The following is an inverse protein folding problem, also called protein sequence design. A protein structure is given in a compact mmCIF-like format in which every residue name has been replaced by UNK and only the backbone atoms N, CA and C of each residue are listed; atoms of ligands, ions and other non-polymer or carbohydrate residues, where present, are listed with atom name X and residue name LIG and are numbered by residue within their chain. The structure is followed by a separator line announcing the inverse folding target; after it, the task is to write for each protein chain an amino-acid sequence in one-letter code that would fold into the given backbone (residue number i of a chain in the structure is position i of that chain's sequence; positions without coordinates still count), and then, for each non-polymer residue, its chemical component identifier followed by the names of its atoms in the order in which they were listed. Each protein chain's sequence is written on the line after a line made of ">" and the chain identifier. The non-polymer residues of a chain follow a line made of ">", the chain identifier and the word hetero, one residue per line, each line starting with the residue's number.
data_IF_199416768308
#
_entry.id   IF_199416768308
#
_cell.length_a   1.000
_cell.length_b   1.000
_cell.length_c   1.000
_cell.angle_alpha   90.00
_cell.angle_beta   90.00
_cell.angle_gamma   90.00
#
_symmetry.space_group_name_H-M   'P 1'
#
loop_
_entity.id
_entity.type
_entity.pdbx_description
1 polymer ?
#
# COMPACT_ATOMS: atom_id res chain seq x y z
N UNK A 1 -6.03 8.37 -5.32
CA UNK A 1 -6.55 9.12 -7.10
C UNK A 1 -7.39 10.07 -6.43
N UNK A 2 -7.85 11.11 -6.94
CA UNK A 2 -8.92 12.45 -6.79
C UNK A 2 -10.03 11.84 -7.75
N UNK A 3 -10.96 12.20 -7.36
CA UNK A 3 -12.17 12.13 -7.72
C UNK A 3 -12.30 12.47 -9.45
N UNK A 4 -11.42 13.21 -9.89
CA UNK A 4 -11.39 13.52 -11.04
C UNK A 4 -10.41 12.22 -11.97
N UNK A 5 -9.37 12.01 -11.73
CA UNK A 5 -8.60 11.17 -12.05
C UNK A 5 -9.70 9.82 -12.25
N UNK A 6 -10.50 9.22 -11.59
CA UNK A 6 -11.20 8.13 -11.27
C UNK A 6 -12.59 7.94 -11.83
N UNK A 7 -13.31 9.74 -12.39
CA UNK A 7 -13.88 9.89 -13.21
C UNK A 7 -13.37 10.02 -14.80
N UNK A 8 -11.98 10.05 -14.79
CA UNK A 8 -11.57 9.71 -16.22
C UNK A 8 -11.38 8.40 -16.36
N UNK A 9 -10.65 7.60 -15.75
CA UNK A 9 -10.77 6.27 -15.96
C UNK A 9 -11.89 5.78 -16.33
N UNK A 10 -13.12 5.85 -15.25
CA UNK A 10 -14.43 5.58 -15.33
C UNK A 10 -14.79 5.79 -17.13
N UNK A 11 -14.43 7.00 -17.63
CA UNK A 11 -15.22 7.17 -18.99
C UNK A 11 -13.94 5.93 -19.83
N UNK A 12 -13.03 5.58 -19.79
CA UNK A 12 -12.23 5.06 -20.21
C UNK A 12 -13.05 3.73 -20.09
N UNK A 13 -13.76 3.23 -19.08
CA UNK A 13 -14.24 1.82 -18.33
C UNK A 13 -15.20 1.49 -19.09
N UNK A 14 -16.21 2.57 -19.09
CA UNK A 14 -17.61 2.89 -20.23
C UNK A 14 -17.60 2.44 -21.89
N UNK A 15 -16.31 2.56 -22.03
CA UNK A 15 -15.98 2.63 -23.98
C UNK A 15 -15.75 0.45 -23.73
N UNK A 16 -15.55 -0.14 -22.55
CA UNK A 16 -14.94 -1.53 -22.41
C UNK A 16 -15.84 -2.25 -21.94
N UNK A 17 -17.10 -2.42 -21.74
CA UNK A 17 -18.35 -2.84 -21.09
C UNK A 17 -17.46 -4.47 -20.38
N UNK A 18 -17.00 -5.18 -21.38
CA UNK A 18 -16.55 -6.66 -21.13
C UNK A 18 -15.48 -6.84 -20.09
N UNK A 19 -14.82 -5.69 -19.63
CA UNK A 19 -13.94 -5.44 -18.46
C UNK A 19 -15.00 -5.24 -16.88
N UNK A 20 -14.38 -6.48 -16.44
CA UNK A 20 -14.83 -6.22 -14.85
C UNK A 20 -13.61 -5.19 -14.23
N UNK A 21 -14.56 -4.84 -13.34
CA UNK A 21 -13.02 -3.93 -12.21
C UNK A 21 -13.14 -4.58 -10.77
N UNK A 22 -11.98 -4.63 -10.25
CA UNK A 22 -11.70 -4.78 -8.74
C UNK A 22 -11.14 -3.51 -8.45
N UNK A 23 -11.80 -2.66 -7.15
CA UNK A 23 -10.96 -1.66 -6.80
C UNK A 23 -10.03 -2.37 -5.25
N UNK A 24 -8.77 -1.84 -5.06
CA UNK A 24 -8.81 -2.58 -3.55
C UNK A 24 -8.39 -0.99 -2.57
N UNK A 25 -9.35 -0.96 -1.83
CA UNK A 25 -9.50 0.18 -0.96
C UNK A 25 -9.05 -0.09 -0.07
N UNK A 26 -8.34 -1.01 0.45
CA UNK A 26 -7.94 -1.50 2.03
C UNK A 26 -7.12 -0.34 2.60
N UNK A 27 -6.18 0.80 1.96
CA UNK A 27 -5.42 1.74 2.43
C UNK A 27 -6.76 2.75 2.90
N UNK A 28 -7.68 2.64 2.39
CA UNK A 28 -8.51 4.24 2.49
C UNK A 28 -8.98 5.31 3.55
N UNK A 29 -8.32 4.72 4.82
CA UNK A 29 -8.46 5.20 6.16
C UNK A 29 -7.32 5.78 6.58
N UNK A 30 -5.78 5.31 5.27
CA UNK A 30 -4.60 5.65 6.09
C UNK A 30 -4.25 7.23 4.92
N UNK A 31 -5.06 8.07 5.06
CA UNK A 31 -4.64 9.14 4.19
C UNK A 31 -4.47 10.65 5.16
N UNK A 32 -3.36 11.47 4.72
CA UNK A 32 -3.42 12.72 5.71
C UNK A 32 -3.17 13.77 4.76
N UNK A 33 -3.78 13.86 3.35
CA UNK A 33 -3.61 14.87 2.55
C UNK A 33 -4.73 16.07 2.94
N UNK A 34 -6.00 15.37 3.86
CA UNK A 34 -6.80 16.23 4.31
C UNK A 34 -7.98 16.34 3.00
N UNK A 35 -7.74 15.59 2.14
CA UNK A 35 -8.82 15.60 0.96
C UNK A 35 -9.57 13.30 1.88
N UNK A 36 -10.84 14.01 1.36
CA UNK A 36 -11.32 12.97 1.28
C UNK A 36 -11.13 11.48 0.45
N UNK A 37 -11.30 10.34 0.91
CA UNK A 37 -11.10 9.42 -0.11
C UNK A 37 -11.95 8.74 -1.30
N UNK A 38 -11.84 8.50 -2.27
CA UNK A 38 -12.54 8.84 -3.35
C UNK A 38 -12.37 6.89 -4.15
N UNK A 39 -13.18 6.29 -3.59
CA UNK A 39 -13.60 5.06 -4.72
C UNK A 39 -14.46 5.21 -5.63
N UNK A 40 -14.44 4.53 -6.74
CA UNK A 40 -14.43 4.17 -7.86
C UNK A 40 -16.14 4.48 -8.15
N UNK A 41 -16.62 3.80 -7.36
CA UNK A 41 -18.05 3.76 -7.44
C UNK A 41 -19.15 5.10 -6.93
N UNK A 42 -18.02 6.17 -5.98
CA UNK A 42 -18.44 7.13 -5.91
C UNK A 42 -18.49 8.05 -6.59
N UNK A 43 -17.62 7.78 -7.44
CA UNK A 43 -17.98 9.19 -8.79
C UNK A 43 -18.35 8.20 -10.16
N UNK A 44 -18.43 7.08 -10.37
CA UNK A 44 -19.69 6.38 -11.35
C UNK A 44 -19.86 4.97 -10.78
N UNK A 45 -21.14 5.54 -10.31
CA UNK A 45 -22.04 4.35 -9.48
C UNK A 45 -22.61 3.42 -10.99
N UNK A 46 -22.42 3.91 -12.03
CA UNK A 46 -23.44 3.20 -13.46
C UNK A 46 -22.39 2.17 -13.86
N UNK A 47 -21.03 1.94 -13.15
CA UNK A 47 -20.20 0.60 -13.10
C UNK A 47 -20.78 -0.38 -11.72
N UNK A 48 -21.88 -0.02 -11.49
CA UNK A 48 -21.80 -1.37 -10.30
C UNK A 48 -21.72 -2.56 -10.42
N UNK A 49 -22.82 -2.50 -11.79
CA UNK A 49 -22.73 -3.88 -11.87
C UNK A 49 -21.73 -5.02 -12.33
N UNK A 50 -20.77 -4.43 -12.57
CA UNK A 50 -19.34 -5.08 -12.99
C UNK A 50 -18.27 -4.57 -12.22
N UNK A 51 -18.56 -3.74 -11.11
CA UNK A 51 -17.27 -3.53 -10.02
C UNK A 51 -17.34 -4.11 -8.85
N UNK A 52 -16.16 -4.92 -8.38
CA UNK A 52 -16.34 -5.54 -6.58
C UNK A 52 -15.34 -4.82 -5.79
N UNK A 53 -15.63 -4.09 -5.10
CA UNK A 53 -14.80 -3.37 -3.99
C UNK A 53 -14.07 -4.50 -2.89
N UNK A 54 -12.90 -4.04 -2.84
CA UNK A 54 -12.07 -5.38 -1.75
C UNK A 54 -11.57 -4.35 -0.69
N UNK A 55 -11.87 -4.81 0.39
CA UNK A 55 -10.98 -3.98 1.56
C UNK A 55 -11.04 -4.86 2.47
N UNK A 56 -10.50 -4.44 3.97
CA UNK A 56 -10.18 -5.46 4.89
C UNK A 56 -9.66 -4.47 6.13
N UNK A 57 -9.31 -5.00 7.48
CA UNK A 57 -9.26 -5.08 8.37
C UNK A 57 -7.49 -4.86 8.76
N UNK A 58 -6.64 -5.72 7.81
CA UNK A 58 -5.67 -5.87 8.13
C UNK A 58 -4.96 -4.59 8.73
N UNK A 59 -4.84 -3.28 7.43
CA UNK A 59 -4.11 -2.39 7.55
C UNK A 59 -4.64 -1.02 8.38
N UNK A 60 -6.20 -0.84 8.14
CA UNK A 60 -6.64 -0.05 9.46
C UNK A 60 -6.38 0.01 10.80
N UNK A 61 -6.74 -1.00 10.99
CA UNK A 61 -6.43 -1.90 12.63
C UNK A 61 -5.40 -2.52 12.90
N UNK A 62 -4.39 -2.63 12.04
CA UNK A 62 -3.10 -3.09 12.24
C UNK A 62 -3.34 -4.93 12.50
N UNK A 63 -4.22 -5.18 11.90
CA UNK A 63 -4.59 -6.86 12.49
C UNK A 63 -4.37 -8.04 11.26
N UNK A 64 -3.37 -7.42 10.24
CA UNK A 64 -2.76 -8.36 9.92
C UNK A 64 -2.24 -9.97 9.79
N UNK A 65 -2.08 -10.27 11.25
CA UNK A 65 -2.09 -11.38 11.44
C UNK A 65 -3.77 -12.38 11.74
N UNK A 66 -4.99 -11.51 11.82
CA UNK A 66 -6.37 -12.20 11.43
C UNK A 66 -6.47 -12.89 10.67
N UNK A 67 -6.02 -12.81 9.60
CA UNK A 67 -5.95 -12.98 8.19
C UNK A 67 -7.38 -12.75 7.54
N UNK A 68 -8.08 -11.21 7.50
CA UNK A 68 -9.19 -11.23 7.43
C UNK A 68 -9.48 -10.30 6.51
N UNK A 69 -10.64 -10.21 4.92
CA UNK A 69 -10.71 -9.36 4.20
C UNK A 69 -12.18 -9.39 4.32
N UNK A 70 -12.63 -8.47 3.44
CA UNK A 70 -13.61 -8.26 2.73
C UNK A 70 -14.00 -7.85 1.46
N UNK A 71 -15.46 -7.91 0.90
CA UNK A 71 -15.37 -7.71 -0.55
C UNK A 71 -16.80 -7.12 -0.59
N UNK A 72 -17.84 -6.56 -1.63
CA UNK A 72 -19.28 -5.89 -2.05
C UNK A 72 -18.99 -5.76 -3.48
N UNK A 73 -20.02 -6.26 -3.94
CA UNK A 73 -20.15 -6.18 -5.50
C UNK A 73 -21.46 -6.77 -5.95
N UNK A 74 -22.01 -7.19 -6.75
CA UNK A 74 -22.85 -7.47 -7.68
C UNK A 74 -23.46 -9.12 -7.06
N UNK A 75 -24.93 -9.09 -6.72
CA UNK A 75 -25.30 -10.07 -6.19
C UNK A 75 -24.06 -11.17 -6.83
N UNK A 76 -24.81 -12.02 -7.79
CA UNK A 76 -24.37 -12.83 -8.62
C UNK A 76 -22.64 -13.28 -8.72
N UNK A 77 -21.96 -11.92 -8.83
CA UNK A 77 -20.44 -12.21 -8.49
C UNK A 77 -20.62 -12.82 -7.14
N UNK A 78 -20.90 -11.79 -6.21
CA UNK A 78 -20.48 -12.49 -4.31
C UNK A 78 -20.83 -13.89 -4.23
N UNK A 79 -21.98 -14.39 -5.32
CA UNK A 79 -22.67 -15.78 -4.70
C UNK A 79 -21.62 -16.86 -5.44
N UNK A 80 -21.20 -16.44 -6.36
CA UNK A 80 -20.22 -17.14 -7.84
C UNK A 80 -18.98 -17.19 -6.69
N UNK A 81 -18.31 -16.28 -5.68
CA UNK A 81 -17.23 -16.20 -5.20
C UNK A 81 -17.02 -17.43 -3.93
N UNK A 82 -18.45 -17.04 -3.24
CA UNK A 82 -18.89 -17.94 -2.06
C UNK A 82 -18.91 -19.48 -2.40
N UNK A 83 -19.57 -19.60 -3.54
CA UNK A 83 -19.38 -21.24 -3.80
C UNK A 83 -17.69 -21.49 -4.43
N UNK A 84 -17.12 -20.72 -4.74
CA UNK A 84 -15.68 -21.02 -4.65
C UNK A 84 -15.39 -21.14 -3.66
N UNK A 85 -15.48 -20.20 -2.94
CA UNK A 85 -14.54 -20.26 -1.22
C UNK A 85 -15.19 -21.51 -0.84
N UNK A 86 -16.40 -21.49 -0.31
CA UNK A 86 -16.46 -22.78 -0.01
C UNK A 86 -15.87 -24.04 -0.23
N UNK A 87 -15.65 -24.53 -1.34
CA UNK A 87 -14.63 -25.69 -1.96
C UNK A 87 -13.46 -25.93 -1.73
N UNK A 88 -13.13 -24.52 -1.57
CA UNK A 88 -11.14 -24.31 -0.77
C UNK A 88 -11.28 -24.04 0.02
N UNK A 89 -11.29 -22.98 0.92
CA UNK A 89 -10.76 -22.06 2.05
C UNK A 89 -11.90 -22.60 3.06
N UNK A 90 -13.40 -22.47 2.49
CA UNK A 90 -14.72 -23.11 3.05
C UNK A 90 -14.81 -21.05 3.74
N UNK A 91 -14.41 -20.33 4.71
CA UNK A 91 -14.98 -19.22 5.47
C UNK A 91 -13.58 -18.62 6.29
N UNK A 92 -13.01 -17.49 6.69
CA UNK A 92 -12.60 -16.82 7.61
C UNK A 92 -12.71 -17.15 8.84
N UNK A 93 -11.98 -17.81 9.98
CA UNK A 93 -12.05 -18.19 11.08
C UNK A 93 -12.94 -17.38 12.16
N UNK A 94 -14.26 -17.59 12.98
CA UNK A 94 -14.96 -17.26 13.08
C UNK A 94 -14.54 -16.11 14.13
N UNK A 95 -13.33 -16.39 15.18
CA UNK A 95 -12.66 -15.73 16.39
C UNK A 95 -12.08 -14.65 15.41
N UNK A 96 -11.74 -14.54 14.15
CA UNK A 96 -11.23 -13.56 13.40
C UNK A 96 -12.74 -12.53 13.07
N UNK A 97 -13.59 -12.87 12.22
CA UNK A 97 -14.59 -12.29 11.88
C UNK A 97 -15.28 -11.44 13.10
N UNK A 98 -15.02 -12.25 14.27
CA UNK A 98 -15.73 -11.75 15.13
C UNK A 98 -15.20 -9.84 15.91
N UNK A 99 -13.22 -10.66 15.80
CA UNK A 99 -12.53 -9.40 16.00
C UNK A 99 -12.67 -7.91 14.71
N UNK A 100 -12.94 -8.44 13.12
CA UNK A 100 -13.31 -7.67 12.50
C UNK A 100 -14.13 -7.01 12.84
N UNK A 101 -15.57 -7.29 13.07
CA UNK A 101 -16.54 -6.48 13.68
C UNK A 101 -16.43 -5.96 14.58
N UNK A 102 -15.37 -5.86 15.74
CA UNK A 102 -15.44 -5.35 16.67
C UNK A 102 -14.51 -3.91 16.52
N UNK A 103 -13.59 -4.43 15.16
CA UNK A 103 -12.57 -3.43 15.26
C UNK A 103 -13.52 -2.16 14.12
N UNK A 104 -14.57 -2.63 12.94
CA UNK A 104 -15.22 -1.46 12.13
C UNK A 104 -16.70 -1.26 12.88
N UNK A 105 -17.11 -1.62 14.36
CA UNK A 105 -18.01 -1.16 15.11
C UNK A 105 -17.44 -0.60 16.09
N UNK A 106 -16.12 -0.29 16.50
CA UNK A 106 -15.88 0.10 18.02
C UNK A 106 -15.43 1.71 17.68
N UNK A 107 -14.38 1.85 18.72
CA UNK A 107 -14.46 3.50 18.44
C UNK A 107 -13.03 3.13 17.45
N UNK A 108 -13.05 4.89 16.76
CA UNK A 108 -12.17 4.74 15.34
C UNK A 108 -11.16 5.66 16.01
N UNK A 109 -10.96 6.16 17.26
CA UNK A 109 -9.88 7.30 17.25
C UNK A 109 -8.48 6.01 17.45
N UNK A 110 -8.57 5.46 17.62
CA UNK A 110 -7.35 4.39 17.30
C UNK A 110 -6.85 4.24 15.57
N UNK A 111 -7.31 4.81 14.62
CA UNK A 111 -7.51 5.11 13.32
C UNK A 111 -6.60 6.69 12.85
N UNK A 112 -7.29 7.55 13.81
CA UNK A 112 -6.78 8.77 13.69
C UNK A 112 -5.52 8.77 14.12
N UNK A 113 -5.27 8.30 15.75
CA UNK A 113 -4.07 8.24 16.25
C UNK A 113 -2.60 7.56 15.48
N UNK A 114 -2.96 6.43 14.66
CA UNK A 114 -2.24 5.69 13.75
C UNK A 114 -1.47 6.32 11.94
N UNK A 115 -3.14 6.83 11.77
CA UNK A 115 -2.83 7.91 10.68
C UNK A 115 -1.68 9.46 10.65
N UNK A 116 -2.19 9.68 11.99
CA UNK A 116 -0.37 10.42 12.72
C UNK A 116 0.77 10.63 12.79
N UNK A 117 0.64 9.18 13.74
CA UNK A 117 2.22 8.45 13.65
C UNK A 117 2.63 8.14 12.66
N UNK A 118 2.08 7.27 11.22
CA UNK A 118 2.27 7.18 9.99
C UNK A 118 3.13 8.58 9.13
N UNK A 119 2.18 9.44 9.17
CA UNK A 119 2.42 10.74 8.63
C UNK A 119 3.96 11.16 9.04
N UNK A 120 3.80 11.13 10.75
CA UNK A 120 5.00 11.67 11.56
C UNK A 120 6.71 11.16 10.96
N UNK A 121 6.47 9.53 10.97
CA UNK A 121 7.29 8.37 10.07
C UNK A 121 7.70 8.74 8.27
N UNK A 122 6.43 9.04 7.88
CA UNK A 122 6.29 9.46 6.33
C UNK A 122 7.52 10.77 5.87
N UNK A 123 6.66 11.97 6.90
CA UNK A 123 7.81 12.68 7.00
C UNK A 123 9.23 13.19 7.14
N UNK A 124 9.84 11.83 8.26
CA UNK A 124 11.05 11.74 8.51
C UNK A 124 12.08 11.03 7.41
N UNK A 125 11.66 10.09 7.18
CA UNK A 125 11.73 9.07 5.99
C UNK A 125 11.77 9.84 4.50
N UNK A 126 10.87 11.00 4.22
CA UNK A 126 11.13 11.40 2.93
C UNK A 126 12.07 12.27 2.89
N UNK A 127 11.87 13.60 4.29
CA UNK A 127 13.50 14.22 4.43
C UNK A 127 14.48 13.86 4.20
N UNK A 128 14.47 12.44 4.89
CA UNK A 128 16.28 12.01 5.20
C UNK A 128 16.68 11.42 3.59
N UNK A 129 15.58 10.65 3.10
CA UNK A 129 16.13 10.20 2.11
C UNK A 129 16.45 11.32 0.76
N UNK A 130 15.32 11.96 0.63
CA UNK A 130 15.45 13.52 -0.41
C UNK A 130 16.68 14.21 0.03
N UNK A 131 17.21 13.86 1.24
CA UNK A 131 18.48 14.47 1.16
C UNK A 131 19.88 13.77 1.22
N UNK A 132 19.54 12.87 0.53
CA UNK A 132 20.63 11.47 0.14
C UNK A 132 20.86 11.69 -1.44
N UNK A 133 22.62 11.82 -1.59
CA UNK A 133 23.11 12.14 -2.76
C UNK A 133 22.55 10.80 -4.25
N UNK A 134 22.10 11.04 -4.82
CA UNK A 134 21.39 10.32 -6.09
C UNK A 134 20.11 9.50 -5.79
N UNK A 135 19.19 9.37 -4.38
CA UNK A 135 18.23 9.78 -4.44
C UNK A 135 17.27 10.16 -4.91
N UNK A 136 16.36 9.77 -5.88
CA UNK A 136 14.95 10.62 -6.20
C UNK A 136 13.87 10.34 -5.41
N UNK A 137 13.15 11.08 -4.88
CA UNK A 137 11.40 10.50 -4.17
C UNK A 137 10.57 11.43 -4.12
N UNK A 138 9.22 10.96 -4.15
CA UNK A 138 7.85 12.04 -3.94
C UNK A 138 7.45 11.38 -2.76
N UNK A 139 6.87 12.65 -2.21
CA UNK A 139 6.22 12.50 -1.32
C UNK A 139 4.53 11.21 -1.42
N UNK A 140 4.50 10.98 -0.21
CA UNK A 140 2.97 9.82 -0.77
C UNK A 140 2.39 10.46 0.34
N UNK A 141 1.03 10.33 -0.21
CA UNK A 141 -0.50 11.20 0.35
C UNK A 141 -0.87 10.32 1.10
N UNK A 142 -0.59 9.26 1.47
CA UNK A 142 -1.08 7.90 2.56
C UNK A 142 -0.40 7.04 2.47
N UNK A 143 -0.80 5.67 3.30
CA UNK A 143 -0.44 4.41 3.36
C UNK A 143 1.04 4.43 4.58
N UNK A 144 1.99 3.30 4.19
CA UNK A 144 2.88 3.37 5.16
C UNK A 144 4.15 3.08 4.48
N UNK A 145 4.13 3.19 2.92
CA UNK A 145 5.54 2.90 1.71
C UNK A 145 5.89 4.34 1.17
N UNK A 146 6.61 4.36 1.14
CA UNK A 146 7.61 5.46 0.11
C UNK A 146 8.51 4.43 -0.66
N UNK A 147 8.52 5.00 -2.38
CA UNK A 147 8.91 4.12 -3.15
C UNK A 147 10.22 5.29 -4.06
N UNK A 148 11.70 5.42 -3.32
CA UNK A 148 12.47 6.37 -4.13
C UNK A 148 13.38 5.71 -5.08
N UNK A 149 13.60 6.41 -5.94
CA UNK A 149 14.72 5.64 -7.40
C UNK A 149 15.92 5.60 -6.96
N UNK A 150 16.62 4.67 -6.60
CA UNK A 150 18.00 5.12 -6.60
C UNK A 150 18.82 4.24 -7.81
N UNK A 151 18.30 5.04 -9.02
CA UNK A 151 19.11 4.20 -10.20
C UNK A 151 20.17 5.13 -10.50
N UNK A 152 20.41 6.27 -10.25
CA UNK A 152 21.74 7.22 -9.62
C UNK A 152 22.99 6.08 -8.86
N UNK A 153 22.17 6.05 -7.66
CA UNK A 153 23.06 5.20 -6.97
C UNK A 153 23.92 3.97 -7.15
N UNK A 154 22.40 3.22 -7.71
CA UNK A 154 23.20 1.49 -8.72
C UNK A 154 24.03 1.85 -9.31
N UNK A 155 23.46 2.87 -10.67
CA UNK A 155 25.15 3.16 -11.63
C UNK A 155 26.22 3.46 -11.08
N UNK A 156 26.12 4.46 -10.18
CA UNK A 156 27.77 4.96 -9.44
C UNK A 156 28.04 3.41 -8.35
N UNK A 157 27.49 2.87 -8.13
CA UNK A 157 28.12 1.80 -7.30
C UNK A 157 28.05 0.03 -8.34
N UNK A 158 28.16 0.80 -9.09
CA UNK A 158 28.18 -0.82 -10.67
C UNK A 158 27.28 -1.68 -10.21
N UNK A 159 26.07 -1.62 -9.98
CA UNK A 159 25.57 -2.75 -9.71
C UNK A 159 24.86 -2.81 -10.62
N UNK A 160 24.53 -4.11 -11.02
CA UNK A 160 24.01 -4.75 -12.11
C UNK A 160 22.08 -4.06 -12.41
N UNK A 161 21.47 -3.92 -10.92
CA UNK A 161 19.65 -3.59 -11.40
C UNK A 161 19.70 -2.82 -9.48
N UNK A 162 18.14 -3.13 -9.23
CA UNK A 162 17.92 -2.91 -8.00
C UNK A 162 17.55 -3.80 -7.17
N UNK A 163 17.29 -5.04 -7.73
CA UNK A 163 17.56 -6.37 -7.27
C UNK A 163 19.31 -6.40 -6.14
N UNK A 164 19.79 -6.34 -7.24
CA UNK A 164 21.74 -6.49 -6.79
C UNK A 164 21.69 -5.30 -5.43
N UNK A 165 21.20 -4.29 -5.57
CA UNK A 165 21.30 -2.79 -4.79
C UNK A 165 20.32 -3.55 -3.24
N UNK A 166 19.34 -4.10 -3.53
CA UNK A 166 18.33 -4.47 -2.39
C UNK A 166 19.26 -5.99 -1.37
N UNK A 167 20.11 -6.63 -2.16
CA UNK A 167 21.00 -7.57 -2.05
C UNK A 167 21.93 -7.10 -1.02
N UNK A 168 22.64 -6.27 -1.84
CA UNK A 168 23.63 -5.27 -1.25
C UNK A 168 23.24 -4.62 0.08
N UNK A 169 22.20 -4.02 0.56
CA UNK A 169 21.94 -3.39 1.39
C UNK A 169 21.54 -4.47 2.51
N UNK A 170 20.83 -5.79 2.23
CA UNK A 170 20.46 -6.39 3.19
C UNK A 170 21.82 -7.24 3.81
N UNK A 171 22.57 -7.72 2.58
CA UNK A 171 24.21 -8.27 3.26
C UNK A 171 24.96 -7.93 4.13
N UNK A 172 25.19 -6.54 3.52
CA UNK A 172 26.66 -5.53 4.25
C UNK A 172 25.49 -4.60 5.71
N UNK A 173 24.88 -4.14 5.61
CA UNK A 173 24.05 -3.13 6.78
C UNK A 173 22.67 -4.22 7.53
N UNK A 174 22.07 -5.12 6.93
CA UNK A 174 21.29 -5.71 7.42
C UNK A 174 19.33 -4.79 7.29
N UNK A 175 19.69 -4.22 6.03
CA UNK A 175 18.62 -3.44 5.70
C UNK A 175 17.80 -4.34 4.59
N UNK A 176 16.27 -4.40 5.17
CA UNK A 176 15.31 -5.20 3.97
C UNK A 176 14.31 -3.86 3.14
N UNK A 177 14.69 -3.90 1.61
CA UNK A 177 13.58 -3.43 1.26
C UNK A 177 13.41 -4.14 0.01
N UNK A 178 12.15 -3.81 -0.60
CA UNK A 178 11.56 -4.84 -2.01
C UNK A 178 11.71 -3.87 -3.23
N UNK A 179 12.58 -4.45 -4.08
CA UNK A 179 13.13 -3.89 -5.42
C UNK A 179 11.97 -3.63 -6.36
N UNK A 180 12.08 -2.42 -6.94
CA UNK A 180 11.10 -1.63 -7.50
C UNK A 180 10.87 -2.15 -8.46
N UNK A 181 11.50 -3.18 -9.32
CA UNK A 181 11.51 -4.41 -10.72
C UNK A 181 10.14 -5.65 -9.92
N UNK A 182 9.95 -5.69 -8.67
CA UNK A 182 8.95 -6.65 -8.16
C UNK A 182 7.34 -5.83 -8.95
N UNK A 183 7.60 -4.37 -8.93
CA UNK A 183 6.13 -3.91 -9.26
C UNK A 183 6.57 -2.79 -10.17
N UNK A 184 7.66 -3.19 -11.31
CA UNK A 184 7.52 -2.62 -13.14
C UNK A 184 8.24 -1.61 -12.68
N UNK A 185 9.00 -1.45 -11.90
CA UNK A 185 9.81 0.08 -11.91
C UNK A 185 11.16 -0.08 -11.31
N UNK A 186 11.80 -0.53 -12.18
CA UNK A 186 13.38 -0.80 -11.99
C UNK A 186 13.89 0.51 -11.62
N UNK A 187 15.33 0.44 -10.92
CA UNK A 187 16.43 1.35 -10.21
C UNK A 187 15.42 1.64 -8.70
N UNK A 188 14.23 1.19 -8.52
CA UNK A 188 13.36 1.90 -7.18
C UNK A 188 13.34 0.93 -6.20
N UNK A 189 13.15 1.11 -5.53
CA UNK A 189 12.94 0.27 -3.68
C UNK A 189 12.06 0.46 -2.73
N UNK A 190 11.02 -0.08 -2.97
CA UNK A 190 9.62 0.06 -1.68
C UNK A 190 10.08 -0.21 -0.18
N UNK A 191 9.97 0.86 0.30
CA UNK A 191 10.38 1.02 1.69
C UNK A 191 8.98 1.27 2.87
N UNK A 192 9.49 0.03 3.37
CA UNK A 192 7.66 0.23 4.30
C UNK A 192 8.23 0.65 5.82
N UNK A 193 7.39 2.31 6.28
CA UNK A 193 7.83 2.93 7.52
C UNK A 193 6.82 2.19 8.56
N UNK A 194 6.00 1.26 8.42
CA UNK A 194 5.26 0.56 9.25
C UNK A 194 6.18 0.04 10.88
N UNK A 195 6.86 0.72 11.00
CA UNK A 195 7.90 0.23 12.48
C UNK A 195 8.25 1.81 13.05
N UNK A 196 9.02 1.54 14.40
CA UNK A 196 9.65 2.18 15.15
C UNK A 196 10.31 3.44 14.51
N UNK A 197 10.30 4.73 14.89
CA UNK A 197 11.34 5.84 14.84
C UNK A 197 12.93 5.45 14.83
N UNK A 198 13.00 4.60 15.93
CA UNK A 198 14.46 4.28 16.15
C UNK A 198 14.80 3.13 15.26
N UNK A 199 13.93 2.42 14.77
CA UNK A 199 14.42 1.21 13.70
C UNK A 199 14.70 2.32 11.79
N UNK A 200 13.74 3.14 11.49
CA UNK A 200 13.85 4.16 10.57
C UNK A 200 14.97 4.74 10.30
N UNK A 201 15.22 5.41 12.13
CA UNK A 201 16.75 6.09 11.94
C UNK A 201 18.13 5.36 11.72
N UNK A 202 17.57 4.24 12.17
CA UNK A 202 18.34 3.24 11.99
C UNK A 202 19.00 2.67 10.67
N UNK A 203 17.83 2.28 10.27
CA UNK A 203 17.80 2.20 8.92
C UNK A 203 18.67 2.97 7.71
N UNK A 204 18.06 4.19 7.59
CA UNK A 204 18.33 5.21 6.66
C UNK A 204 19.86 5.57 6.54
N UNK A 205 19.79 6.09 8.28
CA UNK A 205 21.57 5.64 8.75
C UNK A 205 22.90 4.65 7.88
N UNK A 206 22.35 3.21 7.88
CA UNK A 206 22.96 2.07 7.29
C UNK A 206 22.90 2.35 5.91
N UNK A 207 21.67 2.64 5.43
CA UNK A 207 21.48 3.29 3.83
C UNK A 207 22.19 4.36 3.50
N UNK A 208 22.76 5.33 3.89
CA UNK A 208 23.08 6.84 3.76
C UNK A 208 24.76 6.12 3.76
N UNK A 209 25.37 5.41 4.46
CA UNK A 209 26.68 5.13 4.81
C UNK A 209 26.56 4.06 3.32
N UNK A 210 26.13 3.28 2.74
CA UNK A 210 26.21 2.36 1.63
C UNK A 210 26.25 3.66 0.36
N UNK A 211 25.16 4.60 0.50
CA UNK A 211 25.17 5.55 -0.88
C UNK A 211 26.38 6.19 -0.43
N UNK A 212 26.95 6.82 0.58
CA UNK A 212 28.33 7.54 0.66
C UNK A 212 28.98 7.16 0.34
N UNK A 213 29.62 5.87 -0.39
CA UNK A 213 30.85 5.19 -0.80
C UNK A 213 30.85 5.82 -2.43
#
# INVERSE_FOLDING_TARGET
>A
YSAAELTALGEVLRRHPQIYIATDDIYEHILWTGEKFHNLLNVCPDLYDRTIVLNGVSKVYSMTGWRIGYCGGPKDLIEAMTNIQSQSTSNPTSISQVAAEAGLNGDQSCVAMMTKAFKERHDYVYHTLKAMNGVAVAPADGTFYIFPSFQKVIERLGLANDIAFAELLLNEVGVALVPGSAFGAEGCGRISFATSMDNLTKALERINRVIGR
#
